data_IF_931492305640
#
_entry.id   IF_931492305640
#
_cell.length_a   1.000
_cell.length_b   1.000
_cell.length_c   1.000
_cell.angle_alpha   90.00
_cell.angle_beta   90.00
_cell.angle_gamma   90.00
#
_symmetry.space_group_name_H-M   'P 1'
#
loop_
_entity.id
_entity.type
_entity.pdbx_description
1 polymer ?
#
# COMPACT_ATOMS: atom_id res chain seq x y z
N UNK A 1 -9.96 -22.70 19.79
CA UNK A 1 -9.95 -22.10 18.57
C UNK A 1 -8.69 -22.31 17.37
N UNK A 2 -8.46 -23.26 16.68
CA UNK A 2 -8.03 -23.64 15.89
C UNK A 2 -8.69 -23.53 14.01
N UNK A 3 -9.81 -23.13 14.04
CA UNK A 3 -10.65 -23.41 13.02
C UNK A 3 -11.06 -21.88 12.29
N UNK A 4 -10.24 -20.87 12.77
CA UNK A 4 -9.80 -19.78 11.96
C UNK A 4 -8.43 -19.07 11.62
N UNK A 5 -8.01 -20.07 11.67
CA UNK A 5 -6.68 -19.72 10.66
C UNK A 5 -6.72 -19.40 9.27
N UNK A 6 -6.57 -18.11 8.57
CA UNK A 6 -6.42 -18.09 7.63
C UNK A 6 -5.32 -18.39 6.95
N UNK A 7 -4.19 -19.32 6.38
CA UNK A 7 -2.88 -19.22 5.27
C UNK A 7 -2.49 -18.43 4.03
N UNK A 8 -1.80 -17.63 4.19
CA UNK A 8 -1.64 -16.96 3.39
C UNK A 8 -0.36 -17.49 2.27
N UNK A 9 -0.15 -17.52 1.26
CA UNK A 9 1.35 -17.93 0.40
C UNK A 9 2.33 -16.57 0.46
N UNK A 10 3.68 -16.85 0.93
CA UNK A 10 4.53 -16.10 1.30
C UNK A 10 4.84 -16.03 -0.52
N UNK A 11 4.84 -14.93 -1.27
CA UNK A 11 5.82 -14.65 -2.20
C UNK A 11 7.13 -15.00 -2.05
N UNK A 12 7.59 -15.91 -3.26
CA UNK A 12 8.90 -16.41 -3.36
C UNK A 12 9.74 -15.57 -3.47
N UNK A 13 11.01 -15.86 -2.96
CA UNK A 13 12.25 -14.77 -2.70
C UNK A 13 12.85 -13.77 -4.73
N UNK A 14 12.95 -12.83 -4.41
CA UNK A 14 12.92 -11.87 -5.79
C UNK A 14 11.99 -12.06 -6.59
N UNK A 15 10.70 -12.75 -6.43
CA UNK A 15 9.39 -12.31 -7.20
C UNK A 15 8.75 -10.92 -7.18
N UNK A 16 8.13 -10.43 -7.61
CA UNK A 16 7.01 -9.56 -7.68
C UNK A 16 5.78 -10.02 -6.88
N UNK A 17 5.76 -9.15 -5.74
CA UNK A 17 4.55 -9.96 -5.12
C UNK A 17 2.88 -9.62 -5.65
N UNK A 18 2.12 -10.89 -5.86
CA UNK A 18 0.91 -10.64 -6.53
C UNK A 18 0.14 -9.54 -6.28
N UNK A 19 -0.23 -8.59 -5.18
CA UNK A 19 -0.94 -7.74 -5.07
C UNK A 19 -0.34 -6.08 -5.56
N UNK A 20 1.28 -6.12 -5.48
CA UNK A 20 1.59 -5.00 -6.15
C UNK A 20 2.00 -5.11 -7.44
N UNK A 21 1.80 -6.40 -8.33
CA UNK A 21 2.17 -6.81 -9.75
C UNK A 21 1.46 -5.88 -10.98
N UNK A 22 2.07 -4.88 -11.59
CA UNK A 22 1.60 -4.11 -12.65
C UNK A 22 0.88 -5.28 -13.78
N UNK A 23 -0.57 -4.79 -13.80
CA UNK A 23 -0.99 -5.14 -15.32
C UNK A 23 0.13 -5.16 -16.80
N UNK A 24 0.09 -6.53 -17.45
CA UNK A 24 0.93 -6.22 -18.52
C UNK A 24 1.97 -7.12 -18.89
N UNK A 25 2.97 -7.33 -19.46
CA UNK A 25 3.90 -8.42 -20.00
C UNK A 25 4.62 -7.49 -18.73
N UNK A 26 5.89 -9.35 -18.64
CA UNK A 26 6.36 -9.24 -17.54
C UNK A 26 7.22 -7.92 -17.47
N UNK A 27 7.77 -6.98 -17.04
CA UNK A 27 8.32 -6.07 -16.87
C UNK A 27 9.59 -6.02 -16.11
N UNK A 28 10.87 -6.02 -17.10
CA UNK A 28 12.62 -5.84 -16.53
C UNK A 28 12.83 -4.89 -15.45
N UNK A 29 11.87 -3.63 -15.25
CA UNK A 29 12.33 -3.40 -14.58
C UNK A 29 11.43 -3.47 -13.49
N UNK A 30 10.79 -3.78 -13.30
CA UNK A 30 9.76 -4.50 -12.14
C UNK A 30 10.62 -5.53 -11.18
N UNK A 31 10.75 -6.14 -12.38
CA UNK A 31 11.54 -7.47 -11.43
C UNK A 31 12.91 -6.60 -10.67
N UNK A 32 13.43 -6.12 -11.39
CA UNK A 32 15.08 -5.47 -10.86
C UNK A 32 14.86 -4.56 -10.00
N UNK A 33 13.54 -3.96 -10.18
CA UNK A 33 13.44 -2.97 -8.81
C UNK A 33 12.50 -4.14 -7.17
N UNK A 34 11.84 -5.14 -7.45
CA UNK A 34 11.41 -6.00 -6.12
C UNK A 34 13.22 -6.56 -6.26
N UNK A 35 13.67 -6.68 -7.31
CA UNK A 35 14.76 -7.83 -6.17
C UNK A 35 15.86 -6.99 -5.64
N UNK A 36 16.22 -5.63 -5.44
CA UNK A 36 16.54 -4.60 -5.02
C UNK A 36 15.74 -4.02 -4.23
N UNK A 37 14.59 -4.01 -4.05
CA UNK A 37 13.64 -3.51 -2.60
C UNK A 37 14.32 -3.63 -1.31
N UNK A 38 14.60 -4.63 -0.56
CA UNK A 38 15.04 -4.47 0.59
C UNK A 38 16.95 -3.32 0.76
N UNK A 39 17.26 -2.80 -0.59
CA UNK A 39 18.04 -2.11 -0.71
C UNK A 39 17.61 -0.73 -0.75
N UNK A 40 16.72 -0.45 -1.30
CA UNK A 40 15.90 0.94 -1.54
C UNK A 40 15.07 1.19 -0.11
N UNK A 41 14.45 0.01 0.71
CA UNK A 41 13.85 0.63 1.99
C UNK A 41 14.65 0.48 2.89
N UNK A 42 16.33 0.55 3.14
CA UNK A 42 16.89 0.50 4.43
C UNK A 42 17.96 0.98 4.13
N UNK A 43 18.56 1.87 2.64
CA UNK A 43 19.43 2.69 2.41
C UNK A 43 19.11 4.37 1.55
N UNK A 44 18.56 4.97 2.50
CA UNK A 44 17.69 5.94 1.74
C UNK A 44 18.52 6.66 0.61
N UNK A 45 19.75 6.87 0.71
CA UNK A 45 20.54 7.54 -0.10
C UNK A 45 20.53 6.68 -1.95
N UNK A 46 20.38 5.94 -1.77
CA UNK A 46 19.81 5.13 -2.88
C UNK A 46 19.06 4.55 -4.08
N UNK A 47 17.62 4.90 -2.23
CA UNK A 47 16.70 5.24 -3.10
C UNK A 47 16.23 6.41 -3.85
N UNK A 48 16.77 7.44 -3.15
CA UNK A 48 17.25 8.98 -3.88
C UNK A 48 17.45 8.69 -5.43
N UNK A 49 19.19 8.35 -5.29
CA UNK A 49 19.31 8.35 -6.78
C UNK A 49 18.26 7.68 -7.94
N UNK A 50 17.73 6.81 -7.18
CA UNK A 50 16.95 5.74 -8.07
C UNK A 50 15.52 6.58 -7.83
N UNK A 51 15.17 7.81 -7.69
CA UNK A 51 14.11 8.63 -7.53
C UNK A 51 13.29 7.97 -6.82
N UNK A 52 13.37 7.17 -6.18
CA UNK A 52 12.37 6.23 -5.66
C UNK A 52 11.79 6.91 -4.20
N UNK A 53 10.86 7.26 -4.03
CA UNK A 53 10.21 8.03 -2.37
C UNK A 53 9.99 6.74 -1.80
N UNK A 54 10.46 6.93 -0.67
CA UNK A 54 10.04 5.76 0.87
C UNK A 54 8.64 6.52 1.22
N UNK A 55 7.99 6.09 1.60
CA UNK A 55 6.66 6.80 2.52
C UNK A 55 6.74 5.59 3.52
N UNK A 56 6.58 6.32 4.72
CA UNK A 56 5.90 5.19 5.85
C UNK A 56 4.52 5.28 6.29
N UNK A 57 3.88 4.40 5.88
CA UNK A 57 2.28 4.44 6.36
C UNK A 57 2.54 4.02 7.75
N UNK A 58 1.92 5.27 8.23
CA UNK A 58 0.88 4.75 9.75
C UNK A 58 0.32 4.40 9.85
N UNK A 59 -0.58 3.77 8.82
CA UNK A 59 -2.09 2.99 9.15
C UNK A 59 -2.48 2.06 10.50
N UNK A 60 -3.54 2.17 11.52
CA UNK A 60 -3.61 1.09 11.64
C UNK A 60 -4.19 -0.34 10.47
N UNK A 61 -3.63 -0.82 10.79
CA UNK A 61 -3.52 -2.42 9.86
C UNK A 61 -5.08 -2.66 9.18
N UNK A 62 -5.84 -1.66 9.04
CA UNK A 62 -7.34 -2.09 8.93
C UNK A 62 -7.98 -2.39 7.96
N UNK A 63 -8.10 -3.40 7.18
CA UNK A 63 -9.06 -3.31 5.84
C UNK A 63 -9.55 -2.48 5.74
N UNK A 64 -10.23 -1.85 4.37
CA UNK A 64 -11.17 -0.98 4.23
C UNK A 64 -12.31 -1.37 4.25
N UNK A 65 -13.55 -0.70 5.01
CA UNK A 65 -14.46 -1.44 5.18
C UNK A 65 -15.81 0.02 4.61
N UNK A 66 -17.17 -0.73 3.95
CA UNK A 66 -17.80 0.35 3.22
C UNK A 66 -18.89 1.01 4.20
N UNK A 67 -19.00 1.94 3.96
CA UNK A 67 -19.62 2.86 5.15
C UNK A 67 -18.94 3.89 6.22
N UNK A 68 -17.37 3.99 5.42
CA UNK A 68 -16.80 4.70 5.75
C UNK A 68 -16.13 5.64 5.23
N UNK A 69 -15.64 7.17 5.69
CA UNK A 69 -14.83 7.91 5.22
C UNK A 69 -13.30 8.17 5.49
N UNK A 70 -12.38 7.71 4.51
CA UNK A 70 -11.19 7.49 4.64
C UNK A 70 -10.42 9.21 4.22
N UNK A 71 -9.68 9.69 5.27
CA UNK A 71 -9.18 10.64 5.12
C UNK A 71 -7.60 10.70 4.72
N UNK A 72 -6.77 11.01 3.58
CA UNK A 72 -5.77 10.29 3.65
C UNK A 72 -4.39 11.81 3.77
N UNK A 73 -3.88 11.88 5.05
CA UNK A 73 -3.12 13.15 5.03
C UNK A 73 -1.29 12.73 4.24
N UNK A 74 -0.52 13.80 3.49
CA UNK A 74 0.52 13.37 3.61
C UNK A 74 1.42 14.34 4.09
N UNK A 75 2.30 13.97 4.17
CA UNK A 75 2.84 15.28 5.17
C UNK A 75 4.26 15.37 4.62
N UNK A 76 5.19 16.61 4.81
CA UNK A 76 6.07 16.83 4.32
C UNK A 76 7.25 16.06 4.30
N UNK A 77 7.50 15.67 5.13
CA UNK A 77 8.60 14.84 5.62
C UNK A 77 8.49 12.94 4.74
N UNK A 78 7.09 13.16 4.12
CA UNK A 78 7.03 11.32 3.55
C UNK A 78 6.60 10.95 4.57
N UNK A 79 6.10 11.41 5.77
CA UNK A 79 4.77 10.54 5.99
C UNK A 79 3.25 10.76 5.29
N UNK A 80 2.38 9.46 5.78
CA UNK A 80 1.29 9.35 5.49
C UNK A 80 0.83 8.51 6.55
N UNK A 81 -0.70 9.41 6.38
CA UNK A 81 -1.31 9.07 7.66
C UNK A 81 -2.86 9.01 7.72
N UNK A 82 -3.72 7.90 7.75
CA UNK A 82 -4.81 7.62 7.47
C UNK A 82 -5.46 7.65 8.63
N UNK A 83 -6.55 8.86 8.30
CA UNK A 83 -8.07 8.87 9.24
C UNK A 83 -9.16 7.87 8.79
N UNK A 84 -9.57 7.67 9.68
CA UNK A 84 -11.02 6.88 9.71
C UNK A 84 -12.29 7.43 10.43
N UNK A 85 -13.28 7.76 9.86
CA UNK A 85 -14.81 8.11 10.27
C UNK A 85 -15.50 7.52 9.59
N UNK A 86 -17.14 7.03 9.96
CA UNK A 86 -18.20 6.53 9.54
C UNK A 86 -18.94 7.77 8.67
N UNK A 87 -19.14 6.89 7.88
CA UNK A 87 -19.73 7.90 6.52
C UNK A 87 -21.26 8.30 7.32
N UNK A 88 -21.34 10.22 6.98
CA UNK A 88 -22.17 10.44 7.84
C UNK A 88 -23.75 10.03 7.14
N UNK A 89 -24.63 9.87 8.09
CA UNK A 89 -26.25 9.02 7.39
C UNK A 89 -26.41 10.21 6.22
N UNK A 90 -26.21 11.82 6.01
CA UNK A 90 -27.14 12.58 5.48
C UNK A 90 -26.23 12.44 4.04
N UNK A 91 -25.39 11.64 3.67
CA UNK A 91 -24.52 11.45 2.55
C UNK A 91 -24.81 9.92 1.99
N UNK A 92 -25.50 8.87 2.60
CA UNK A 92 -26.02 8.12 2.49
C UNK A 92 -27.00 7.42 1.11
N UNK A 93 -26.51 7.37 -0.01
CA UNK A 93 -27.18 7.87 -1.32
C UNK A 93 -27.30 8.51 -2.04
N UNK A 94 -26.20 9.61 -1.71
CA UNK A 94 -25.58 10.72 -2.89
C UNK A 94 -25.06 9.88 -3.77
N UNK A 95 -25.30 10.41 -5.33
CA UNK A 95 -24.18 9.99 -6.47
C UNK A 95 -23.39 11.04 -6.42
N UNK A 96 -21.96 10.44 -5.62
CA UNK A 96 -20.51 11.27 -5.94
C UNK A 96 -20.56 11.53 -7.31
N UNK A 97 -20.31 12.52 -8.07
CA UNK A 97 -20.37 12.57 -9.53
C UNK A 97 -18.63 12.49 -9.64
N UNK A 98 -18.41 11.38 -10.39
CA UNK A 98 -16.85 10.70 -10.37
C UNK A 98 -16.65 11.59 -11.80
#
# INVERSE_FOLDING_TARGET
>A
DADRTQEFEITALNEVPGGYKIEGNANVFERQFWREFWKFAFEPAKAQRAGIKSVQIEAPGVMFIPGYLYTINIEHDGGLRIDTKPLPDIIRGERILS
#
